data_IF_019597618909
#
_entry.id   IF_019597618909
#
_cell.length_a   1.000
_cell.length_b   1.000
_cell.length_c   1.000
_cell.angle_alpha   90.00
_cell.angle_beta   90.00
_cell.angle_gamma   90.00
#
_symmetry.space_group_name_H-M   'P 1'
#
loop_
_entity.id
_entity.type
_entity.pdbx_description
1 polymer ?
#
# COMPACT_ATOMS: atom_id res chain seq x y z
N UNK A 1 13.06 -8.65 -11.84
CA UNK A 1 13.22 -8.72 -9.93
C UNK A 1 11.40 -8.74 -9.58
N UNK A 2 11.85 -9.67 -8.28
CA UNK A 2 10.44 -10.16 -8.33
C UNK A 2 9.90 -10.00 -6.89
N UNK A 3 8.60 -10.50 -6.07
CA UNK A 3 8.56 -10.15 -5.41
C UNK A 3 7.08 -11.33 -5.20
N UNK A 4 6.95 -12.18 -4.21
CA UNK A 4 5.71 -12.55 -3.88
C UNK A 4 5.14 -12.57 -2.68
N UNK A 5 3.37 -12.20 -2.59
CA UNK A 5 3.60 -11.71 -1.69
C UNK A 5 1.51 -12.19 -1.23
N UNK A 6 1.36 -12.54 -0.11
CA UNK A 6 -0.15 -12.43 0.55
C UNK A 6 -0.61 -11.18 0.52
N UNK A 7 -2.07 -11.04 0.40
CA UNK A 7 -3.09 -9.89 0.44
C UNK A 7 -4.59 -10.26 1.05
N UNK A 8 -5.16 -9.41 1.37
CA UNK A 8 -6.59 -10.34 1.39
C UNK A 8 -7.34 -9.96 0.94
N UNK A 9 -8.36 -11.47 0.38
CA UNK A 9 -9.21 -11.18 -1.18
C UNK A 9 -9.90 -9.79 -0.97
N UNK A 10 -9.86 -8.82 -0.23
CA UNK A 10 -11.25 -7.86 -0.10
C UNK A 10 -9.76 -6.61 -0.52
N UNK A 11 -9.06 -6.75 -0.56
CA UNK A 11 -8.09 -5.58 -0.75
C UNK A 11 -8.25 -4.97 -1.89
N UNK A 12 -8.59 -3.74 -1.98
CA UNK A 12 -8.88 -2.23 -3.31
C UNK A 12 -7.81 -2.36 -4.14
N UNK A 13 -7.36 -1.85 -4.63
CA UNK A 13 -6.46 -1.67 -6.15
C UNK A 13 -5.63 -0.66 -5.55
N UNK A 14 -6.10 -0.09 -4.55
CA UNK A 14 -4.94 1.35 -3.84
C UNK A 14 -4.27 0.99 -2.45
N UNK A 15 -4.97 -0.47 -2.00
CA UNK A 15 -4.52 -0.79 -0.98
C UNK A 15 -3.15 -1.78 -1.56
N UNK A 16 -3.75 -2.33 -2.43
CA UNK A 16 -2.95 -3.39 -2.99
C UNK A 16 -1.38 -2.55 -3.98
N UNK A 17 -1.79 -1.12 -4.82
CA UNK A 17 -0.59 -0.31 -4.61
C UNK A 17 0.25 0.13 -3.50
N UNK A 18 0.11 0.72 -2.50
CA UNK A 18 0.53 0.66 -1.51
C UNK A 18 1.32 -0.62 -1.20
N UNK A 19 1.01 -1.83 -1.36
CA UNK A 19 1.19 -2.84 -0.72
C UNK A 19 2.56 -2.96 -1.71
N UNK A 20 2.57 -2.62 -2.86
CA UNK A 20 3.88 -3.04 -4.21
C UNK A 20 4.47 -1.61 -3.84
N UNK A 21 4.48 -0.50 -3.75
CA UNK A 21 5.23 0.46 -3.23
C UNK A 21 6.16 -0.22 -1.99
N UNK A 22 5.79 -0.55 -1.22
CA UNK A 22 6.40 -1.16 0.07
C UNK A 22 7.13 -1.95 0.00
N UNK A 23 6.89 -3.34 -1.01
CA UNK A 23 7.72 -4.66 -1.54
C UNK A 23 8.68 -4.12 -1.97
N UNK A 24 8.59 -3.12 -2.96
CA UNK A 24 9.36 -2.79 -4.03
C UNK A 24 10.74 -1.82 -3.60
N UNK A 25 9.99 -0.97 -2.02
CA UNK A 25 10.77 0.02 -1.63
C UNK A 25 10.70 1.36 -2.08
N UNK A 26 9.75 1.53 -2.61
CA UNK A 26 9.54 2.88 -3.69
C UNK A 26 8.61 3.47 -2.54
N UNK A 27 8.47 4.95 -2.81
CA UNK A 27 7.52 6.18 -1.97
C UNK A 27 6.15 6.53 -2.44
N UNK A 28 5.85 6.05 -3.19
CA UNK A 28 4.18 6.46 -3.92
C UNK A 28 4.54 8.21 -3.92
N UNK A 29 5.20 8.49 -5.28
CA UNK A 29 5.76 9.70 -5.13
C UNK A 29 5.26 10.54 -6.58
N UNK A 30 4.91 9.23 -7.82
CA UNK A 30 4.50 9.40 -8.52
C UNK A 30 3.17 8.29 -9.18
N UNK A 31 2.03 9.32 -10.44
CA UNK A 31 1.43 8.29 -10.42
C UNK A 31 1.21 6.78 -11.09
N UNK A 32 0.12 6.14 -11.29
CA UNK A 32 0.11 4.50 -11.29
C UNK A 32 -1.07 4.18 -11.64
N UNK A 33 -0.75 3.00 -12.57
CA UNK A 33 -2.66 2.55 -12.55
C UNK A 33 -2.46 0.99 -12.79
N UNK A 34 -3.27 0.26 -12.77
CA UNK A 34 -3.35 -0.98 -13.23
C UNK A 34 -4.14 -1.21 -14.51
N UNK A 35 -4.00 -2.42 -15.44
CA UNK A 35 -4.50 -2.92 -16.54
C UNK A 35 -5.28 -4.26 -16.12
N UNK A 36 -6.54 -4.22 -15.69
CA UNK A 36 -6.84 -5.35 -15.75
C UNK A 36 -7.69 -5.90 -16.68
N UNK A 37 -7.33 -6.48 -18.01
CA UNK A 37 -8.08 -6.55 -19.06
C UNK A 37 -8.49 -5.68 -20.13
N UNK A 38 -9.41 -5.12 -20.31
CA UNK A 38 -9.94 -3.71 -20.82
C UNK A 38 -10.35 -2.58 -19.91
N UNK A 39 -9.91 -3.41 -18.71
CA UNK A 39 -10.46 -2.05 -17.78
C UNK A 39 -8.80 -1.23 -16.77
N UNK A 40 -8.91 0.02 -16.75
CA UNK A 40 -8.25 0.53 -16.20
C UNK A 40 -8.45 1.11 -14.88
N UNK A 41 -7.78 0.90 -14.02
CA UNK A 41 -8.09 1.00 -12.10
C UNK A 41 -6.78 2.29 -12.33
N UNK A 42 -7.37 2.83 -11.37
CA UNK A 42 -6.24 4.28 -10.58
C UNK A 42 -7.71 5.39 -10.54
N UNK A 43 -6.64 6.03 -9.76
CA UNK A 43 -7.29 7.58 -9.12
C UNK A 43 -8.27 8.36 -10.10
N UNK A 44 -9.47 9.13 -9.52
CA UNK A 44 -10.36 9.45 -10.31
C UNK A 44 -9.90 10.70 -10.68
N UNK A 45 -8.86 11.47 -10.48
CA UNK A 45 -7.95 12.96 -10.94
C UNK A 45 -7.69 12.14 -12.48
N UNK A 46 -6.86 11.48 -12.05
CA UNK A 46 -6.09 10.42 -13.13
C UNK A 46 -7.11 10.27 -14.50
N UNK A 47 -8.31 9.51 -14.24
CA UNK A 47 -9.28 9.18 -15.46
C UNK A 47 -9.82 10.31 -15.85
N UNK A 48 -10.11 11.76 -14.84
CA UNK A 48 -10.82 12.62 -15.54
C UNK A 48 -10.26 13.22 -16.24
N UNK A 49 -8.60 13.35 -16.40
CA UNK A 49 -7.75 14.30 -17.10
C UNK A 49 -7.59 13.63 -18.43
N UNK A 50 -7.45 12.38 -18.27
CA UNK A 50 -7.26 11.63 -19.49
C UNK A 50 -8.69 11.25 -19.92
N UNK A 51 -9.83 12.00 -19.56
CA UNK A 51 -11.15 11.80 -20.15
C UNK A 51 -11.30 9.98 -20.16
N UNK A 52 -10.77 9.18 -19.61
CA UNK A 52 -11.20 7.96 -19.97
C UNK A 52 -11.93 6.92 -18.88
N UNK A 53 -12.26 5.87 -19.44
CA UNK A 53 -13.46 5.01 -18.61
C UNK A 53 -12.52 4.17 -17.96
N UNK A 54 -12.87 3.79 -16.56
CA UNK A 54 -12.10 3.20 -15.67
C UNK A 54 -12.67 3.13 -14.48
N UNK A 55 -12.09 2.35 -13.20
CA UNK A 55 -12.74 2.11 -12.10
C UNK A 55 -11.69 2.85 -11.04
N UNK A 56 -12.67 3.58 -9.74
CA UNK A 56 -12.12 3.92 -9.08
C UNK A 56 -11.09 3.23 -8.09
N UNK A 57 -9.78 3.08 -7.85
CA UNK A 57 -8.82 2.40 -7.13
C UNK A 57 -9.27 2.20 -5.50
N UNK A 58 -9.88 3.24 -5.02
CA UNK A 58 -10.58 3.44 -3.90
C UNK A 58 -12.11 1.88 -3.76
N UNK A 59 -12.33 2.16 -5.04
CA UNK A 59 -13.81 1.34 -4.93
C UNK A 59 -13.79 -0.08 -5.62
N UNK A 60 -12.78 -0.27 -6.60
CA UNK A 60 -12.13 -1.52 -7.04
C UNK A 60 -11.73 -2.53 -6.27
N UNK A 61 -12.28 -3.72 -5.93
CA UNK A 61 -11.59 -4.47 -5.18
C UNK A 61 -11.03 -5.73 -6.07
N UNK A 62 -9.99 -5.84 -5.79
CA UNK A 62 -9.23 -7.10 -6.44
C UNK A 62 -9.46 -8.45 -6.95
N UNK A 63 -10.47 -9.01 -5.95
CA UNK A 63 -11.11 -10.12 -6.50
C UNK A 63 -12.37 -10.20 -7.33
N UNK A 64 -12.99 -8.76 -7.11
CA UNK A 64 -13.74 -8.52 -8.77
C UNK A 64 -13.55 -8.19 -10.02
N UNK A 65 -11.85 -7.95 -9.85
CA UNK A 65 -11.79 -8.11 -11.19
C UNK A 65 -10.66 -9.21 -11.71
N UNK A 66 -10.54 -10.39 -10.89
CA UNK A 66 -8.67 -10.94 -11.27
C UNK A 66 -8.98 -11.90 -9.88
N UNK A 67 -10.58 -12.57 -10.28
CA UNK A 67 -10.68 -14.08 -9.94
C UNK A 67 -10.36 -15.27 -10.17
N UNK A 68 -10.03 -15.17 -11.05
CA UNK A 68 -9.18 -16.45 -11.80
C UNK A 68 -8.11 -16.68 -11.34
N UNK A 69 -7.27 -17.99 -10.99
CA UNK A 69 -6.07 -18.37 -10.37
C UNK A 69 -5.56 -18.63 -12.04
N UNK A 70 -4.22 -18.10 -12.25
CA UNK A 70 -3.30 -17.90 -13.19
C UNK A 70 -4.05 -16.37 -14.12
N UNK A 71 -4.52 -15.79 -13.50
CA UNK A 71 -5.09 -14.57 -14.08
C UNK A 71 -3.46 -13.84 -14.24
N UNK A 72 -2.94 -13.36 -15.23
CA UNK A 72 -2.36 -11.93 -15.25
C UNK A 72 -2.88 -10.72 -15.81
N UNK A 73 -2.41 -9.64 -14.90
CA UNK A 73 -2.87 -7.57 -14.85
C UNK A 73 -1.72 -7.06 -14.87
N UNK A 74 -1.49 -6.17 -15.71
CA UNK A 74 -0.62 -5.18 -15.10
C UNK A 74 -0.49 -4.00 -14.18
N UNK A 75 0.79 -3.54 -13.95
CA UNK A 75 0.59 -2.31 -12.54
C UNK A 75 1.85 -1.28 -12.92
N UNK A 76 1.38 0.05 -13.58
CA UNK A 76 2.59 0.85 -14.17
C UNK A 76 2.37 1.34 -13.22
N UNK A 77 3.81 2.27 -12.49
CA UNK A 77 4.23 2.98 -11.85
C UNK A 77 5.38 3.94 -12.43
N UNK A 78 4.99 5.67 -11.85
CA UNK A 78 5.24 6.26 -12.64
C UNK A 78 5.59 6.34 -13.82
N UNK A 79 4.82 7.09 -14.95
CA UNK A 79 5.13 7.29 -16.14
C UNK A 79 5.87 8.37 -16.77
N UNK A 80 6.63 8.97 -16.03
CA UNK A 80 8.22 9.29 -16.90
C UNK A 80 8.92 8.12 -16.84
N UNK A 81 9.22 7.33 -15.63
CA UNK A 81 10.04 5.96 -15.79
C UNK A 81 10.16 4.84 -16.12
N UNK A 82 8.23 4.98 -16.45
CA UNK A 82 7.53 3.66 -16.80
C UNK A 82 7.64 2.46 -16.37
N UNK A 83 7.75 2.19 -14.94
CA UNK A 83 8.48 1.08 -14.06
C UNK A 83 6.89 -0.23 -14.32
N UNK A 84 6.43 -1.15 -14.86
CA UNK A 84 6.21 -1.97 -15.71
C UNK A 84 6.64 -3.19 -14.48
N UNK A 85 4.87 -3.37 -13.85
CA UNK A 85 4.84 -4.89 -13.49
C UNK A 85 3.98 -5.88 -13.81
N UNK A 86 4.22 -7.31 -13.93
CA UNK A 86 3.13 -8.07 -14.14
C UNK A 86 2.88 -8.78 -13.25
N UNK A 87 1.43 -8.68 -12.96
CA UNK A 87 0.48 -9.67 -11.29
C UNK A 87 0.36 -10.58 -11.98
N UNK A 88 0.24 -11.56 -11.02
CA UNK A 88 -0.13 -12.76 -11.35
C UNK A 88 -1.07 -13.32 -9.92
N UNK A 89 -2.40 -13.95 -10.19
CA UNK A 89 -2.96 -14.29 -9.00
C UNK A 89 -2.27 -15.94 -8.74
N UNK A 90 -1.26 -16.45 -8.34
CA UNK A 90 -0.66 -17.73 -8.35
C UNK A 90 -1.95 -18.74 -7.33
N UNK A 91 -2.08 -18.30 -6.31
CA UNK A 91 -3.55 -19.07 -5.46
C UNK A 91 -4.23 -18.74 -4.83
N UNK A 92 -4.70 -19.09 -3.98
CA UNK A 92 -5.85 -18.87 -2.99
C UNK A 92 -5.60 -19.64 -1.76
N UNK A 93 -5.16 -19.21 -0.50
CA UNK A 93 -5.02 -19.95 0.70
C UNK A 93 -5.81 -19.52 1.85
N UNK A 94 -6.37 -20.52 2.82
CA UNK A 94 -7.15 -19.87 4.05
C UNK A 94 -6.35 -18.97 4.83
N UNK A 95 -6.25 -18.50 5.76
CA UNK A 95 -6.02 -17.60 6.51
C UNK A 95 -5.37 -17.92 7.61
N UNK A 96 -3.78 -17.78 7.70
CA UNK A 96 -3.15 -18.38 9.01
C UNK A 96 -3.64 -17.25 10.28
N UNK A 97 -3.28 -18.76 11.31
CA UNK A 97 -3.65 -17.75 12.51
C UNK A 97 -2.44 -17.18 12.75
N UNK A 98 -2.82 -15.77 13.32
CA UNK A 98 -1.80 -14.92 13.58
C UNK A 98 -0.94 -13.97 12.98
N UNK A 99 -0.68 -14.78 11.62
CA UNK A 99 -0.30 -13.54 10.54
C UNK A 99 -1.19 -12.11 10.71
N UNK A 100 -0.10 -11.33 9.67
CA UNK A 100 -0.70 -10.49 9.54
C UNK A 100 -0.52 -10.41 8.10
N UNK A 101 -1.64 -9.49 7.13
CA UNK A 101 -1.40 -9.16 6.10
C UNK A 101 -1.44 -7.84 5.40
N UNK A 102 -0.90 -7.18 4.52
CA UNK A 102 -0.06 -7.78 3.73
C UNK A 102 1.14 -8.42 4.13
N UNK A 103 1.66 -9.92 3.68
CA UNK A 103 2.96 -10.07 4.20
C UNK A 103 3.76 -10.66 2.81
N UNK A 104 5.13 -10.51 2.96
CA UNK A 104 5.36 -10.74 1.79
C UNK A 104 6.70 -12.47 1.92
N UNK A 105 6.04 -13.08 0.59
CA UNK A 105 6.74 -15.05 1.57
C UNK A 105 8.00 -14.86 1.12
N UNK A 106 8.26 -13.88 -0.45
CA UNK A 106 9.73 -14.21 -0.74
C UNK A 106 9.89 -13.73 -2.01
N UNK A 107 11.32 -13.20 -2.48
CA UNK A 107 11.73 -11.97 -3.69
C UNK A 107 12.97 -12.17 -4.06
N UNK A 108 13.07 -11.84 -5.29
CA UNK A 108 14.41 -11.95 -5.93
C UNK A 108 15.05 -10.54 -6.21
N UNK A 109 16.18 -10.23 -6.35
CA UNK A 109 16.83 -8.84 -6.56
C UNK A 109 16.27 -7.71 -5.67
N UNK A 110 17.08 -6.93 -6.05
CA UNK A 110 17.12 -5.54 -5.19
C UNK A 110 16.68 -4.59 -6.51
N UNK A 111 14.98 -3.79 -6.27
CA UNK A 111 14.41 -3.30 -6.65
C UNK A 111 15.41 -1.83 -7.37
N UNK A 112 14.32 -1.24 -8.18
CA UNK A 112 15.41 0.03 -8.78
C UNK A 112 15.02 1.41 -7.72
N UNK A 113 16.10 1.64 -7.45
CA UNK A 113 15.87 3.06 -6.61
C UNK A 113 15.26 4.06 -7.63
N UNK A 114 14.12 4.97 -6.77
CA UNK A 114 13.55 5.68 -7.49
C UNK A 114 13.94 6.72 -8.08
N UNK A 115 13.74 7.25 -8.78
CA UNK A 115 14.09 8.42 -10.10
C UNK A 115 15.38 7.66 -10.70
N UNK A 116 15.62 6.46 -11.03
CA UNK A 116 16.78 5.98 -11.57
C UNK A 116 16.65 6.18 -12.70
N UNK A 117 15.34 6.58 -13.76
CA UNK A 117 15.36 6.69 -15.37
C UNK A 117 15.11 5.40 -15.76
N UNK A 118 13.83 4.63 -15.51
CA UNK A 118 13.49 4.02 -15.84
C UNK A 118 14.40 2.31 -16.14
N UNK A 119 14.29 1.78 -17.05
CA UNK A 119 14.78 0.34 -17.33
C UNK A 119 16.04 0.38 -17.79
N UNK A 120 16.36 1.44 -18.55
CA UNK A 120 17.64 1.86 -19.06
C UNK A 120 18.77 2.68 -18.05
N UNK A 121 17.54 3.47 -17.32
CA UNK A 121 18.52 4.09 -16.27
C UNK A 121 19.02 3.17 -15.30
N UNK A 122 17.83 2.42 -14.78
CA UNK A 122 18.47 1.09 -13.94
C UNK A 122 19.35 0.34 -14.54
N UNK A 123 19.70 -0.21 -15.70
CA UNK A 123 20.76 -0.80 -16.29
C UNK A 123 22.27 0.07 -15.99
N UNK A 124 22.15 1.30 -16.42
CA UNK A 124 23.51 1.82 -16.73
C UNK A 124 23.96 2.41 -15.32
N UNK A 125 22.86 2.46 -14.29
CA UNK A 125 23.18 3.04 -13.14
C UNK A 125 24.19 1.11 -12.19
N UNK A 126 23.22 -0.05 -12.44
CA UNK A 126 23.97 -1.04 -12.22
C UNK A 126 25.12 -1.70 -12.81
N UNK A 127 25.34 -1.25 -14.35
CA UNK A 127 26.86 -1.58 -15.12
C UNK A 127 27.97 -0.33 -14.56
N UNK A 128 27.44 0.74 -14.05
CA UNK A 128 28.10 2.12 -12.93
C UNK A 128 28.61 1.42 -11.86
N UNK A 129 27.47 1.02 -11.21
CA UNK A 129 27.64 0.60 -9.60
C UNK A 129 28.35 -0.64 -9.73
N UNK A 130 28.62 -1.66 -10.47
CA UNK A 130 29.80 -3.18 -10.48
C UNK A 130 30.95 -2.57 -11.06
N UNK A 131 31.04 -1.46 -11.72
CA UNK A 131 32.74 -1.09 -12.00
C UNK A 131 33.33 0.23 -11.23
N UNK A 132 34.30 -0.28 -10.20
CA UNK A 132 34.56 1.13 -9.57
C UNK A 132 35.48 1.94 -10.67
N UNK A 133 35.95 1.88 -11.61
CA UNK A 133 36.19 2.29 -12.55
C UNK A 133 35.75 2.96 -14.10
N UNK A 134 34.20 3.00 -14.09
CA UNK A 134 33.17 3.40 -14.91
C UNK A 134 33.31 5.19 -14.21
N UNK A 135 33.21 5.57 -15.35
CA UNK A 135 32.93 7.31 -15.33
C UNK A 135 32.11 7.66 -13.96
N UNK A 136 30.90 7.27 -14.62
CA UNK A 136 29.52 7.66 -13.55
C UNK A 136 29.30 6.99 -12.14
N UNK A 137 30.64 5.71 -11.75
CA UNK A 137 30.59 5.38 -10.63
C UNK A 137 30.50 6.24 -9.37
N UNK A 138 31.28 6.75 -9.79
CA UNK A 138 31.59 8.09 -8.05
C UNK A 138 30.25 8.67 -8.21
N UNK A 139 29.44 9.20 -9.23
CA UNK A 139 28.64 9.98 -8.91
C UNK A 139 27.01 9.35 -8.55
N UNK A 140 27.23 8.14 -9.03
CA UNK A 140 25.73 7.23 -8.83
C UNK A 140 26.17 6.35 -7.42
N UNK A 141 27.36 6.21 -7.03
CA UNK A 141 27.48 6.15 -5.41
C UNK A 141 26.86 6.93 -4.41
N UNK A 142 27.24 8.22 -4.90
CA UNK A 142 26.80 9.71 -4.12
C UNK A 142 25.05 9.56 -3.95
N UNK A 143 24.93 9.61 -5.54
CA UNK A 143 23.40 9.65 -5.81
C UNK A 143 22.38 8.92 -5.01
N UNK A 144 22.85 7.56 -4.91
CA UNK A 144 22.80 6.19 -4.30
C UNK A 144 23.10 6.43 -2.69
N UNK A 145 23.76 7.13 -2.67
CA UNK A 145 24.35 6.91 -1.03
C UNK A 145 24.60 5.66 -0.30
N UNK A 146 25.66 4.83 -1.37
CA UNK A 146 26.14 3.88 -0.49
C UNK A 146 26.73 2.68 -1.79
N UNK A 147 26.77 1.68 -1.19
CA UNK A 147 27.02 0.69 -2.34
C UNK A 147 26.06 -0.52 -2.54
N UNK A 148 25.37 -0.62 -3.98
CA UNK A 148 24.37 -1.25 -4.38
C UNK A 148 24.59 -2.46 -4.32
N UNK A 149 23.76 -3.39 -4.22
CA UNK A 149 23.83 -5.44 -4.20
C UNK A 149 22.59 -5.58 -4.92
N UNK A 150 23.03 -5.98 -6.28
CA UNK A 150 21.90 -6.44 -7.29
C UNK A 150 20.84 -7.11 -6.97
N UNK A 151 21.59 -8.38 -5.83
CA UNK A 151 20.87 -9.89 -5.45
C UNK A 151 20.19 -9.62 -4.40
N UNK A 152 20.38 -8.50 -3.56
CA UNK A 152 19.83 -8.12 -2.37
C UNK A 152 18.57 -8.18 -1.63
N UNK A 153 18.15 -8.87 -1.62
CA UNK A 153 16.63 -8.94 -1.10
C UNK A 153 16.36 -9.47 0.51
N UNK A 154 15.54 -8.92 1.55
CA UNK A 154 15.32 -9.61 3.00
C UNK A 154 13.55 -9.26 2.89
N UNK A 155 13.08 -10.12 3.21
CA UNK A 155 11.96 -10.34 3.02
C UNK A 155 11.01 -10.29 4.79
N UNK A 156 11.81 -10.64 5.83
CA UNK A 156 12.22 -10.15 6.98
C UNK A 156 11.68 -8.60 7.45
N UNK A 157 12.73 -7.78 6.67
CA UNK A 157 12.95 -6.50 5.95
C UNK A 157 11.47 -5.83 5.59
N UNK A 158 10.96 -6.35 4.29
CA UNK A 158 10.07 -5.76 3.49
C UNK A 158 9.26 -5.93 4.79
N UNK A 159 9.11 -7.23 5.54
CA UNK A 159 7.73 -7.39 6.79
C UNK A 159 7.42 -6.58 7.65
N UNK A 160 8.68 -6.54 8.28
CA UNK A 160 8.84 -5.38 9.42
C UNK A 160 8.24 -3.81 8.70
N UNK A 161 8.48 -3.49 6.91
CA UNK A 161 7.79 -2.36 6.81
C UNK A 161 6.36 -2.19 6.80
N UNK A 162 6.13 -3.45 6.22
CA UNK A 162 4.39 -3.83 6.17
C UNK A 162 3.47 -3.84 6.90
N UNK A 163 4.08 -3.71 8.29
CA UNK A 163 3.74 -3.84 9.65
C UNK A 163 3.79 -2.38 10.51
N UNK A 164 5.18 -1.61 10.21
CA UNK A 164 5.13 -0.58 10.79
C UNK A 164 4.93 0.41 9.98
N UNK A 165 5.52 0.76 8.75
CA UNK A 165 6.09 1.76 7.92
C UNK A 165 7.33 1.74 7.92
N UNK A 166 8.06 2.37 7.10
CA UNK A 166 9.43 3.06 7.10
C UNK A 166 9.35 4.24 7.08
N UNK A 167 11.03 5.23 6.89
CA UNK A 167 11.00 6.20 6.39
C UNK A 167 12.48 6.09 5.69
N UNK A 168 12.14 6.68 4.73
CA UNK A 168 12.98 7.13 3.55
C UNK A 168 13.39 8.65 2.87
N UNK A 169 14.60 9.18 3.15
CA UNK A 169 15.04 10.41 3.43
C UNK A 169 14.31 11.06 3.71
N UNK A 170 13.71 11.08 4.94
CA UNK A 170 12.88 11.78 5.95
C UNK A 170 11.09 11.74 5.16
N UNK A 171 11.04 10.90 4.92
CA UNK A 171 9.17 10.95 4.51
C UNK A 171 9.05 9.65 5.10
N UNK A 172 7.75 9.15 5.70
CA UNK A 172 7.31 8.16 6.42
C UNK A 172 6.40 7.64 5.42
N UNK A 173 6.85 6.65 5.06
CA UNK A 173 6.23 5.26 4.06
C UNK A 173 5.29 4.85 5.07
N UNK A 174 3.57 4.69 5.11
CA UNK A 174 3.04 4.09 6.03
C UNK A 174 2.57 2.53 5.36
N UNK A 175 2.13 1.70 5.74
CA UNK A 175 1.57 0.31 4.73
C UNK A 175 0.16 0.64 4.81
N UNK A 176 -0.08 -0.06 3.99
CA UNK A 176 -1.97 -0.05 3.49
C UNK A 176 -2.11 -0.94 4.82
N UNK A 177 -2.65 -0.57 5.90
CA UNK A 177 -2.81 -1.40 6.94
C UNK A 177 -4.53 -2.02 6.17
N UNK A 178 -5.20 -2.75 5.84
CA UNK A 178 -6.05 -3.33 5.27
C UNK A 178 -6.77 -3.75 6.10
N UNK A 179 -7.75 -2.91 6.14
CA UNK A 179 -8.87 -3.34 6.14
C UNK A 179 -9.64 -1.87 5.69
N UNK A 180 -10.27 -1.38 4.96
CA UNK A 180 -11.96 -0.89 4.92
C UNK A 180 -12.81 -1.23 6.22
N UNK A 181 -13.24 -0.02 7.21
CA UNK A 181 -13.06 -0.96 8.65
C UNK A 181 -14.37 -1.63 8.18
N UNK A 182 -14.08 -2.72 9.04
CA UNK A 182 -15.25 -4.10 9.33
C UNK A 182 -16.60 -3.44 9.79
N UNK A 183 -17.64 -2.80 9.12
CA UNK A 183 -18.64 -2.14 9.21
C UNK A 183 -19.83 -3.55 9.30
N UNK A 184 -20.42 -3.81 10.54
CA UNK A 184 -21.81 -4.34 10.68
C UNK A 184 -22.60 -3.40 9.58
N UNK A 185 -23.70 -4.30 8.52
CA UNK A 185 -24.52 -3.62 7.60
C UNK A 185 -24.71 -2.30 8.00
N UNK A 186 -25.91 -2.44 9.40
CA UNK A 186 -26.86 -1.26 10.05
C UNK A 186 -25.35 0.37 10.12
N UNK A 187 -24.05 -0.23 11.24
CA UNK A 187 -23.21 0.43 11.42
C UNK A 187 -22.48 0.97 10.08
N UNK A 188 -22.11 0.08 8.72
CA UNK A 188 -22.01 1.02 7.85
C UNK A 188 -23.13 2.05 7.29
N UNK A 189 -24.19 1.94 7.00
CA UNK A 189 -24.97 2.99 6.96
C UNK A 189 -25.22 4.20 7.91
N UNK A 190 -25.39 3.86 9.12
CA UNK A 190 -25.36 5.10 10.06
C UNK A 190 -24.05 5.90 9.47
N UNK A 191 -22.78 5.09 9.68
CA UNK A 191 -21.27 6.04 9.60
C UNK A 191 -21.28 6.74 7.94
N UNK A 192 -21.90 5.88 6.97
CA UNK A 192 -22.05 6.62 5.75
C UNK A 192 -22.81 7.95 5.75
N UNK A 193 -23.78 7.99 6.53
CA UNK A 193 -24.55 9.20 6.71
C UNK A 193 -23.86 10.95 7.37
N UNK A 194 -22.75 10.18 7.99
CA UNK A 194 -21.67 11.03 8.87
C UNK A 194 -20.89 11.81 7.52
N UNK A 195 -20.81 13.07 6.98
CA UNK A 195 -19.76 13.95 6.31
C UNK A 195 -18.52 13.36 6.38
N UNK A 196 -17.92 13.27 5.54
CA UNK A 196 -16.28 13.02 5.25
C UNK A 196 -15.65 13.58 6.21
N UNK A 197 -15.48 15.18 6.35
CA UNK A 197 -14.88 15.87 6.92
C UNK A 197 -14.90 15.39 8.36
N UNK A 198 -16.33 15.07 8.98
CA UNK A 198 -16.51 15.11 10.40
C UNK A 198 -16.76 13.58 10.85
N UNK A 199 -16.22 12.59 9.92
CA UNK A 199 -15.89 10.87 9.74
C UNK A 199 -14.39 11.37 10.05
N UNK A 200 -13.42 12.17 9.53
CA UNK A 200 -11.81 12.41 9.87
C UNK A 200 -11.73 12.97 11.06
N UNK A 201 -12.54 13.96 11.55
CA UNK A 201 -12.32 14.70 12.79
C UNK A 201 -12.61 13.42 14.29
N UNK A 202 -13.67 12.76 13.62
CA UNK A 202 -14.15 11.11 14.73
C UNK A 202 -12.57 10.73 14.98
N UNK A 203 -12.14 9.86 13.55
CA UNK A 203 -10.65 9.07 13.80
C UNK A 203 -9.88 9.97 14.19
N UNK A 204 -9.51 11.19 14.04
CA UNK A 204 -8.32 11.42 14.59
C UNK A 204 -8.39 12.25 16.04
N UNK A 205 -9.64 12.17 16.26
CA UNK A 205 -9.82 12.72 17.82
C UNK A 205 -10.20 11.83 18.82
N UNK A 206 -9.57 11.01 18.45
CA UNK A 206 -9.63 9.54 19.20
C UNK A 206 -9.40 9.50 20.88
N UNK A 207 -9.01 9.19 22.01
CA UNK A 207 -8.79 9.12 23.27
C UNK A 207 -7.67 7.81 23.30
N UNK A 208 -6.47 7.65 23.27
CA UNK A 208 -5.86 6.28 23.93
C UNK A 208 -5.60 6.43 25.46
N UNK A 209 -5.94 5.37 25.67
CA UNK A 209 -5.38 5.49 27.44
C UNK A 209 -4.51 5.03 27.82
N UNK A 210 -3.61 4.13 26.75
CA UNK A 210 -2.45 3.90 27.05
C UNK A 210 -1.45 5.03 26.54
N UNK A 211 -1.37 6.28 26.03
CA UNK A 211 -0.53 7.18 25.76
C UNK A 211 -1.35 8.61 26.81
N UNK A 212 -2.63 8.51 27.10
CA UNK A 212 -3.39 9.39 28.41
C UNK A 212 -3.44 10.53 27.07
N UNK A 213 -3.51 10.41 25.94
CA UNK A 213 -4.50 11.42 25.12
C UNK A 213 -4.65 11.45 23.76
N UNK A 214 -5.46 12.17 22.79
CA UNK A 214 -5.74 12.06 21.73
C UNK A 214 -4.56 11.68 20.44
N UNK A 215 -5.02 10.88 19.64
CA UNK A 215 -4.65 9.79 18.29
C UNK A 215 -5.64 9.76 17.76
N UNK A 216 -4.72 8.79 16.31
CA UNK A 216 -5.87 8.74 15.13
C UNK A 216 -5.99 7.39 15.94
N UNK A 217 -7.28 6.81 15.27
CA UNK A 217 -7.60 5.57 15.18
C UNK A 217 -7.66 5.02 13.98
N UNK A 218 -6.72 3.90 13.86
CA UNK A 218 -6.79 3.22 12.73
C UNK A 218 -6.97 1.33 13.14
N UNK A 219 -6.45 1.02 11.81
CA UNK A 219 -7.25 -0.12 11.42
C UNK A 219 -8.53 -0.79 12.33
N UNK A 220 -9.52 0.37 12.08
CA UNK A 220 -10.80 0.58 13.05
C UNK A 220 -12.02 -0.83 11.93
N UNK A 221 -12.95 -0.82 12.58
CA UNK A 221 -14.09 -1.44 12.29
C UNK A 221 -15.41 -0.73 13.39
N UNK A 222 -16.63 -1.38 12.67
CA UNK A 222 -17.88 -0.33 13.49
C UNK A 222 -18.87 -1.53 13.60
N UNK A 223 -19.23 -1.14 14.80
CA UNK A 223 -20.62 -1.98 15.41
C UNK A 223 -21.38 -1.55 15.62
N UNK A 224 -22.86 -1.45 15.24
CA UNK A 224 -24.44 -0.99 15.40
C UNK A 224 -24.65 -1.64 16.88
N UNK A 225 -24.33 -0.18 18.05
CA UNK A 225 -24.34 -1.06 19.34
C UNK A 225 -26.02 0.21 19.78
N UNK A 226 -26.99 -0.48 20.33
CA UNK A 226 -27.93 0.38 21.26
C UNK A 226 -27.91 1.72 20.10
N UNK A 227 -27.91 1.92 19.38
CA UNK A 227 -28.60 3.44 18.55
C UNK A 227 -27.21 4.26 18.10
N UNK A 228 -26.11 3.89 18.38
CA UNK A 228 -24.75 4.00 18.19
C UNK A 228 -24.08 3.50 17.20
N UNK A 229 -22.73 4.11 16.67
CA UNK A 229 -22.01 3.13 15.90
C UNK A 229 -20.44 3.42 16.99
N UNK A 230 -20.15 2.48 17.49
CA UNK A 230 -19.18 1.82 17.87
C UNK A 230 -17.81 1.49 17.47
N UNK A 231 -16.77 2.46 17.20
CA UNK A 231 -15.72 2.09 16.38
C UNK A 231 -14.47 1.64 17.19
N UNK A 232 -13.70 0.36 16.62
CA UNK A 232 -12.91 -0.51 17.67
C UNK A 232 -11.85 -0.75 16.53
N UNK A 233 -10.53 0.01 16.74
CA UNK A 233 -9.42 0.07 16.15
C UNK A 233 -8.08 0.00 17.05
N UNK A 234 -7.00 0.56 16.51
CA UNK A 234 -5.71 1.30 16.99
C UNK A 234 -5.37 2.16 17.35
N UNK A 235 -4.30 2.89 18.51
CA UNK A 235 -3.99 3.96 18.60
C UNK A 235 -2.87 4.15 17.39
N UNK A 236 -2.86 5.25 16.80
CA UNK A 236 -1.73 5.42 15.70
C UNK A 236 -0.39 5.88 16.41
N UNK A 237 -0.52 6.05 17.79
CA UNK A 237 0.98 6.51 17.98
C UNK A 237 1.36 5.33 18.70
N UNK A 238 0.50 4.42 19.66
CA UNK A 238 1.47 3.10 20.69
C UNK A 238 0.86 1.84 20.27
N UNK A 239 -0.12 2.01 18.82
CA UNK A 239 -0.65 0.46 18.25
C UNK A 239 -1.44 -0.21 19.22
N UNK A 240 -1.63 -0.07 20.40
CA UNK A 240 -2.93 -0.47 21.33
C UNK A 240 -3.87 -0.51 20.84
N UNK A 241 -4.70 -1.41 21.24
CA UNK A 241 -6.66 -1.09 21.08
C UNK A 241 -7.29 0.19 21.48
N UNK A 242 -7.99 0.39 20.79
CA UNK A 242 -8.64 1.68 21.49
C UNK A 242 -9.73 1.56 20.62
N UNK A 243 -11.28 2.24 21.35
CA UNK A 243 -12.46 2.67 20.99
C UNK A 243 -13.11 3.87 20.87
N UNK A 244 -14.11 4.12 20.11
CA UNK A 244 -14.67 5.30 19.82
C UNK A 244 -15.88 4.95 19.29
N UNK A 245 -16.92 5.60 20.79
CA UNK A 245 -18.03 5.38 20.36
C UNK A 245 -18.91 7.02 19.65
N UNK A 246 -19.60 6.50 18.39
CA UNK A 246 -20.39 7.47 17.74
C UNK A 246 -21.58 7.80 17.86
N UNK A 247 -22.06 8.55 19.12
CA UNK A 247 -23.66 9.08 19.07
C UNK A 247 -24.40 9.21 17.71
N UNK A 248 -25.52 8.51 17.67
CA UNK A 248 -26.43 9.29 15.52
C UNK A 248 -27.00 9.01 16.55
N UNK A 249 -27.39 10.89 16.60
CA UNK A 249 -28.88 11.32 17.20
C UNK A 249 -29.56 11.90 16.30
#
# INVERSE_FOLDING_TARGET
>A
IWRRIHVYQHVTFVNLHLTLQVVMGWLHSHLHLFEVQETLITDNETLAEWSSKGVDEVDARLMDHVAEIGSLFRYEYDFGDSWNHELVLEERLPLESGRRYPYCVEGGGACPPEDVGGTFGFEAFREAMANPRHEAHASYRTWYGGPFKPHAFDAARVNRHLQRGYTWRNYLVVPALATRPSFTPKAAEQWALIPKKAQQQLLTSTYCPHCQGTTTLVDYSGRYVKGDVLLEGRCGRCGQHTKRLVEIG
#
